data_IF_070160768579
#
_entry.id   IF_070160768579
#
_cell.length_a   1.000
_cell.length_b   1.000
_cell.length_c   1.000
_cell.angle_alpha   90.00
_cell.angle_beta   90.00
_cell.angle_gamma   90.00
#
_symmetry.space_group_name_H-M   'P 1'
#
loop_
_entity.id
_entity.type
_entity.pdbx_description
1 polymer ?
#
# COMPACT_ATOMS: atom_id res chain seq x y z
N UNK A 1 -7.49 -46.13 -28.08
CA UNK A 1 -6.73 -45.98 -27.96
C UNK A 1 -6.41 -44.12 -28.10
N UNK A 2 -5.77 -43.27 -27.30
CA UNK A 2 -5.64 -42.36 -27.29
C UNK A 2 -5.66 -41.55 -25.71
N UNK A 3 -4.45 -41.55 -25.00
CA UNK A 3 -3.60 -41.28 -23.97
C UNK A 3 -3.11 -39.71 -24.05
N UNK A 4 -3.85 -38.73 -24.21
CA UNK A 4 -3.55 -37.12 -24.05
C UNK A 4 -2.59 -36.90 -23.02
N UNK A 5 -0.91 -37.05 -22.80
CA UNK A 5 -0.44 -36.39 -22.10
C UNK A 5 0.16 -35.22 -22.38
N UNK A 6 -0.23 -34.66 -21.32
CA UNK A 6 -0.23 -33.07 -20.96
C UNK A 6 0.93 -32.68 -20.31
N UNK A 7 2.19 -32.76 -21.09
CA UNK A 7 3.60 -32.29 -20.26
C UNK A 7 3.19 -30.18 -19.79
N UNK A 8 3.65 -30.30 -18.77
CA UNK A 8 3.63 -28.84 -18.14
C UNK A 8 5.19 -28.12 -19.16
N UNK A 9 4.59 -27.07 -19.67
CA UNK A 9 6.23 -26.71 -20.06
C UNK A 9 6.37 -25.83 -19.05
N UNK A 10 7.76 -25.97 -18.74
CA UNK A 10 8.77 -25.26 -17.96
C UNK A 10 9.44 -24.26 -18.42
N UNK A 11 8.89 -22.73 -17.55
CA UNK A 11 9.92 -21.32 -18.22
C UNK A 11 10.76 -21.06 -16.94
N UNK A 12 12.00 -20.85 -17.44
CA UNK A 12 12.43 -20.59 -16.58
C UNK A 12 13.72 -18.51 -16.83
N UNK A 13 12.66 -18.02 -15.96
CA UNK A 13 13.18 -16.94 -16.29
C UNK A 13 14.48 -16.19 -15.62
N UNK A 14 15.53 -16.15 -16.48
CA UNK A 14 16.80 -15.99 -16.17
C UNK A 14 16.74 -14.01 -16.10
N UNK A 15 16.93 -13.32 -15.22
CA UNK A 15 16.83 -12.06 -15.47
C UNK A 15 18.52 -11.44 -15.93
N UNK A 16 17.69 -11.27 -17.57
CA UNK A 16 18.95 -10.14 -18.10
C UNK A 16 19.11 -8.81 -17.66
N UNK A 17 20.08 -8.45 -16.65
CA UNK A 17 20.78 -6.97 -16.88
C UNK A 17 20.12 -6.37 -15.15
N UNK A 18 20.96 -6.39 -14.68
CA UNK A 18 20.30 -5.57 -12.96
C UNK A 18 20.70 -4.07 -13.08
N UNK A 19 20.05 -3.32 -13.38
CA UNK A 19 19.58 -2.04 -13.89
C UNK A 19 18.08 -1.70 -13.93
N UNK A 20 17.10 -2.01 -13.30
CA UNK A 20 16.19 -0.95 -12.98
C UNK A 20 14.97 -2.09 -11.97
N UNK A 21 15.73 -1.80 -11.01
CA UNK A 21 15.01 -2.63 -9.96
C UNK A 21 13.48 -1.12 -9.29
N UNK A 22 12.94 -1.10 -10.10
CA UNK A 22 12.05 -0.46 -9.72
C UNK A 22 10.46 -0.58 -10.71
N UNK A 23 10.37 -1.79 -11.16
CA UNK A 23 9.29 -2.84 -11.73
C UNK A 23 8.89 -3.55 -10.78
N UNK A 24 9.26 -3.78 -9.72
CA UNK A 24 8.97 -4.71 -8.86
C UNK A 24 7.48 -4.66 -8.51
N UNK A 25 6.59 -6.01 -9.20
CA UNK A 25 5.72 -5.96 -8.67
C UNK A 25 4.40 -4.73 -7.98
N UNK A 26 4.00 -4.19 -8.72
CA UNK A 26 2.40 -3.86 -8.43
C UNK A 26 1.29 -4.51 -9.14
N UNK A 27 1.01 -5.64 -8.57
CA UNK A 27 0.06 -6.25 -8.47
C UNK A 27 -1.62 -5.73 -8.91
N UNK A 28 -2.02 -4.89 -9.30
CA UNK A 28 -3.32 -4.26 -10.13
C UNK A 28 -4.14 -5.05 -9.51
N UNK A 29 -4.52 -4.54 -7.80
CA UNK A 29 -5.68 -5.78 -7.42
C UNK A 29 -6.93 -5.15 -8.74
N UNK A 30 -8.16 -5.90 -8.63
CA UNK A 30 -9.21 -5.46 -9.57
C UNK A 30 -10.18 -4.65 -8.73
N UNK A 31 -10.81 -3.31 -9.05
CA UNK A 31 -12.12 -3.12 -7.76
C UNK A 31 -13.09 -4.28 -7.80
N UNK A 32 -13.28 -5.18 -8.26
CA UNK A 32 -14.02 -6.15 -7.78
C UNK A 32 -13.90 -7.18 -6.89
N UNK A 33 -12.11 -7.32 -6.70
CA UNK A 33 -11.91 -8.22 -5.60
C UNK A 33 -11.95 -7.36 -4.21
N UNK A 34 -11.64 -6.11 -4.75
CA UNK A 34 -11.92 -5.14 -3.82
C UNK A 34 -13.29 -5.23 -2.74
N UNK A 35 -14.03 -5.17 -3.53
CA UNK A 35 -15.48 -4.94 -3.15
C UNK A 35 -16.26 -5.83 -2.64
N UNK A 36 -15.56 -7.26 -2.99
CA UNK A 36 -15.83 -8.41 -2.13
C UNK A 36 -14.99 -8.53 -0.82
N UNK A 37 -13.54 -7.90 -0.70
CA UNK A 37 -12.84 -8.15 0.39
C UNK A 37 -13.69 -7.21 1.79
N UNK A 38 -14.05 -6.02 0.60
CA UNK A 38 -14.82 -4.88 1.79
C UNK A 38 -16.47 -5.27 2.04
N UNK A 39 -16.58 -6.68 1.56
CA UNK A 39 -18.02 -7.04 1.99
C UNK A 39 -19.10 -6.27 1.43
N UNK A 40 -18.69 -5.30 0.71
CA UNK A 40 -19.87 -4.63 -0.31
C UNK A 40 -20.78 -5.85 -1.18
N UNK A 41 -20.99 -6.47 -0.73
CA UNK A 41 -22.36 -7.42 -1.49
C UNK A 41 -23.73 -6.42 -1.40
N UNK A 42 -23.40 -5.53 -3.11
CA UNK A 42 -25.05 -5.22 -3.36
C UNK A 42 -25.53 -6.07 -3.18
N UNK A 43 -27.13 -5.90 -2.49
CA UNK A 43 -28.21 -6.82 -2.64
C UNK A 43 -28.59 -6.53 -3.81
N UNK A 44 -28.41 -7.51 -4.79
CA UNK A 44 -28.82 -7.43 -5.93
C UNK A 44 -30.53 -7.94 -5.91
N UNK A 45 -31.51 -7.09 -5.59
CA UNK A 45 -32.59 -7.46 -6.33
C UNK A 45 -33.26 -8.97 -6.49
N UNK A 46 -34.36 -8.83 -5.55
CA UNK A 46 -35.16 -10.31 -5.00
C UNK A 46 -35.86 -9.98 -6.60
N UNK A 47 -35.94 -11.48 -6.71
CA UNK A 47 -36.91 -11.93 -7.56
C UNK A 47 -37.45 -13.28 -7.41
N UNK A 48 -39.30 -13.21 -7.24
CA UNK A 48 -40.23 -13.92 -6.70
C UNK A 48 -39.83 -15.32 -7.00
N UNK A 49 -40.19 -16.67 -6.35
CA UNK A 49 -40.53 -18.26 -6.84
C UNK A 49 -41.49 -18.51 -7.82
N UNK A 50 -41.03 -19.45 -8.12
CA UNK A 50 -42.20 -20.56 -8.85
C UNK A 50 -42.01 -21.64 -8.44
N UNK A 51 -42.75 -22.58 -8.25
CA UNK A 51 -42.33 -23.85 -7.46
C UNK A 51 -41.77 -25.42 -8.33
N UNK A 52 -41.15 -25.74 -7.79
CA UNK A 52 -41.47 -27.56 -8.00
C UNK A 52 -40.41 -28.49 -7.25
N UNK A 53 -41.12 -28.86 -5.89
CA UNK A 53 -40.30 -30.18 -5.20
C UNK A 53 -39.52 -30.78 -6.50
N UNK A 54 -38.01 -30.73 -6.10
CA UNK A 54 -37.11 -32.37 -5.94
C UNK A 54 -37.03 -33.05 -5.06
N UNK A 55 -36.78 -33.98 -4.54
CA UNK A 55 -36.08 -34.51 -3.45
C UNK A 55 -34.61 -34.53 -3.45
N UNK A 56 -34.25 -33.43 -2.24
CA UNK A 56 -33.02 -33.05 -1.78
C UNK A 56 -32.69 -34.39 -1.09
N UNK A 57 -31.89 -35.20 -2.08
CA UNK A 57 -31.26 -36.63 -1.36
C UNK A 57 -29.96 -35.75 -0.59
N UNK A 58 -30.17 -35.86 0.82
CA UNK A 58 -29.13 -34.78 1.70
C UNK A 58 -27.75 -36.17 0.82
N UNK A 59 -26.37 -35.52 1.06
CA UNK A 59 -25.80 -36.15 1.29
C UNK A 59 -25.37 -36.36 2.68
N UNK A 60 -25.26 -37.39 3.44
CA UNK A 60 -24.57 -37.70 4.41
C UNK A 60 -23.78 -36.39 4.47
N UNK A 61 -23.99 -35.80 5.36
CA UNK A 61 -22.50 -34.76 6.19
C UNK A 61 -21.94 -36.19 6.40
N UNK A 62 -20.64 -35.83 5.70
CA UNK A 62 -19.40 -36.32 5.80
C UNK A 62 -19.05 -35.62 7.11
N UNK A 63 -18.80 -36.20 8.16
CA UNK A 63 -18.07 -35.37 9.68
C UNK A 63 -16.73 -35.50 8.60
N UNK A 64 -15.68 -34.47 8.45
CA UNK A 64 -14.72 -34.52 8.18
C UNK A 64 -13.59 -34.11 9.60
N UNK A 65 -12.85 -35.77 9.41
CA UNK A 65 -11.97 -36.18 10.59
C UNK A 65 -11.90 -34.31 10.73
N UNK A 66 -11.06 -34.19 12.15
CA UNK A 66 -10.61 -32.57 12.33
C UNK A 66 -9.16 -32.87 11.41
N UNK A 67 -8.46 -31.71 11.04
CA UNK A 67 -7.36 -31.72 10.30
C UNK A 67 -6.18 -31.94 11.25
N UNK A 68 -6.00 -33.78 11.32
CA UNK A 68 -4.73 -33.83 12.05
C UNK A 68 -3.73 -33.08 11.52
N UNK A 69 -3.43 -32.48 13.08
CA UNK A 69 -1.92 -31.79 12.68
C UNK A 69 -0.80 -32.60 12.21
N UNK A 70 -0.51 -32.82 11.46
CA UNK A 70 0.92 -33.25 10.57
C UNK A 70 2.04 -32.51 11.30
N UNK A 71 3.11 -33.40 11.81
CA UNK A 71 4.22 -32.65 12.53
C UNK A 71 5.16 -31.95 11.09
N UNK A 72 5.14 -32.34 10.40
CA UNK A 72 5.41 -31.72 9.11
C UNK A 72 4.92 -30.41 8.46
N UNK A 73 3.55 -29.89 9.23
CA UNK A 73 2.94 -28.50 8.99
C UNK A 73 3.46 -27.57 10.12
N UNK A 74 3.63 -28.16 11.34
CA UNK A 74 3.97 -27.60 12.74
C UNK A 74 5.51 -27.35 12.17
N UNK A 75 6.60 -27.69 11.74
CA UNK A 75 7.90 -27.94 11.40
C UNK A 75 8.14 -26.76 10.12
N UNK A 76 6.87 -26.90 8.95
CA UNK A 76 6.87 -25.70 8.35
C UNK A 76 6.65 -24.01 8.64
N UNK A 77 5.52 -24.11 9.49
CA UNK A 77 4.94 -22.97 9.75
C UNK A 77 5.91 -22.57 11.07
N UNK A 78 6.99 -23.36 11.74
CA UNK A 78 8.41 -22.71 12.37
C UNK A 78 9.27 -21.73 11.77
N UNK A 79 9.72 -22.83 10.52
CA UNK A 79 10.35 -22.02 9.43
C UNK A 79 9.80 -20.63 8.79
N UNK A 80 9.09 -21.09 8.46
CA UNK A 80 8.23 -19.57 7.99
C UNK A 80 7.96 -18.47 9.02
N UNK A 81 8.01 -18.90 9.93
CA UNK A 81 8.13 -17.79 11.78
C UNK A 81 9.35 -17.34 11.72
N UNK A 82 10.73 -18.57 11.75
CA UNK A 82 11.82 -17.89 11.77
C UNK A 82 12.33 -16.81 10.28
N UNK A 83 11.96 -17.51 9.17
CA UNK A 83 12.21 -16.57 8.10
C UNK A 83 11.56 -14.61 8.38
N UNK A 84 10.49 -15.01 9.28
CA UNK A 84 9.74 -13.15 8.76
C UNK A 84 10.48 -12.62 9.86
N UNK A 85 11.25 -13.17 10.92
CA UNK A 85 11.67 -12.98 12.13
C UNK A 85 13.07 -12.71 11.47
N UNK A 86 13.83 -12.98 10.93
CA UNK A 86 15.22 -12.82 10.25
C UNK A 86 14.96 -11.68 9.22
N UNK A 87 13.87 -11.68 8.53
CA UNK A 87 13.11 -10.10 7.35
C UNK A 87 12.82 -9.10 7.97
N UNK A 88 12.61 -9.33 9.50
CA UNK A 88 11.83 -8.00 10.35
C UNK A 88 13.13 -7.30 10.48
N UNK A 89 14.25 -8.37 11.49
CA UNK A 89 15.48 -7.70 11.78
C UNK A 89 16.29 -7.10 10.72
N UNK A 90 16.70 -7.71 9.13
CA UNK A 90 17.44 -6.86 8.48
C UNK A 90 16.39 -5.71 8.22
N UNK A 91 15.07 -5.47 7.63
CA UNK A 91 14.59 -4.64 7.26
C UNK A 91 14.30 -3.33 8.56
N UNK A 92 14.43 -3.19 9.93
CA UNK A 92 15.23 -2.63 10.53
C UNK A 92 16.32 -1.58 10.49
N UNK A 93 17.34 -2.81 10.24
CA UNK A 93 18.98 -1.92 9.83
C UNK A 93 18.49 -1.65 8.41
N UNK A 94 17.97 -2.14 7.83
CA UNK A 94 17.89 -0.80 6.38
C UNK A 94 17.00 0.37 6.85
N UNK A 95 16.60 0.41 7.83
CA UNK A 95 15.03 1.66 8.07
C UNK A 95 16.09 2.35 8.68
N UNK A 96 16.92 1.79 9.97
CA UNK A 96 18.00 3.26 10.26
C UNK A 96 18.74 3.55 9.31
N UNK A 97 19.60 2.43 7.99
CA UNK A 97 20.37 3.19 7.46
C UNK A 97 19.73 4.16 6.59
N UNK A 98 18.45 4.05 6.24
CA UNK A 98 17.53 4.65 4.99
C UNK A 98 17.67 6.12 5.53
N UNK A 99 17.01 5.85 7.26
CA UNK A 99 16.50 7.21 7.85
C UNK A 99 18.08 8.19 8.07
N UNK A 100 19.09 7.41 8.95
CA UNK A 100 20.57 8.06 8.95
C UNK A 100 20.93 8.93 7.36
N UNK A 101 20.63 8.12 6.30
CA UNK A 101 20.58 8.41 5.00
C UNK A 101 20.49 10.12 4.83
N UNK A 102 18.93 9.68 5.20
CA UNK A 102 17.84 11.06 4.74
C UNK A 102 18.36 12.17 5.77
N UNK A 103 18.48 12.10 7.14
CA UNK A 103 18.97 12.94 7.77
C UNK A 103 20.48 13.50 7.35
N UNK A 104 21.50 12.37 6.98
CA UNK A 104 22.53 13.42 6.32
C UNK A 104 22.17 14.11 5.33
N UNK A 105 21.28 13.53 4.57
CA UNK A 105 21.27 14.55 3.36
C UNK A 105 20.29 15.61 3.65
N UNK A 106 19.58 15.31 4.53
CA UNK A 106 19.16 16.85 5.09
C UNK A 106 20.10 18.10 5.71
N UNK A 107 21.05 17.26 6.01
CA UNK A 107 22.34 18.15 7.03
C UNK A 107 23.17 18.27 6.26
N UNK A 108 23.61 17.62 5.36
CA UNK A 108 25.02 17.64 4.19
C UNK A 108 24.74 18.41 3.53
N UNK A 109 23.49 18.65 2.73
CA UNK A 109 23.17 19.72 1.81
C UNK A 109 23.01 21.25 2.14
N UNK A 110 23.74 21.30 2.40
CA UNK A 110 24.10 23.04 2.16
C UNK A 110 22.82 23.33 1.87
N UNK A 111 21.98 23.78 2.52
CA UNK A 111 20.67 24.48 2.20
C UNK A 111 20.13 23.28 1.01
N UNK A 112 19.57 22.36 1.04
CA UNK A 112 18.18 22.68 0.04
C UNK A 112 17.66 24.44 0.66
N UNK A 113 17.29 24.94 -0.47
CA UNK A 113 16.50 26.44 -0.41
C UNK A 113 15.31 25.89 0.40
N UNK A 114 15.38 25.77 2.12
CA UNK A 114 14.31 25.82 2.15
C UNK A 114 13.50 27.05 2.34
N UNK A 115 12.42 26.72 1.61
CA UNK A 115 11.71 28.15 0.96
C UNK A 115 11.84 28.76 0.91
N UNK A 116 12.46 29.64 -0.47
CA UNK A 116 12.14 31.12 -0.75
C UNK A 116 12.04 31.96 0.89
N UNK A 117 13.20 32.62 1.48
CA UNK A 117 12.31 33.19 2.67
C UNK A 117 11.46 34.07 2.97
N UNK A 118 11.06 34.50 1.33
CA UNK A 118 9.81 35.45 1.49
C UNK A 118 8.38 34.68 1.52
N UNK A 119 8.37 33.72 1.80
CA UNK A 119 7.36 33.10 2.61
C UNK A 119 7.30 32.28 3.94
N UNK A 120 7.96 32.16 4.55
CA UNK A 120 8.01 31.50 5.68
C UNK A 120 7.51 32.07 7.00
N UNK A 121 7.58 33.38 7.17
CA UNK A 121 6.68 33.81 7.98
C UNK A 121 4.78 33.67 7.50
N UNK A 122 4.47 33.39 6.76
CA UNK A 122 2.94 32.93 6.04
C UNK A 122 2.98 31.81 6.68
N UNK A 123 3.97 30.38 6.59
CA UNK A 123 3.89 29.04 6.77
C UNK A 123 3.96 29.06 8.72
N UNK A 124 4.77 29.59 8.94
CA UNK A 124 4.97 30.04 10.58
C UNK A 124 3.08 30.01 11.36
N UNK A 125 2.99 31.42 10.52
CA UNK A 125 1.16 31.64 10.49
C UNK A 125 0.07 30.86 11.00
N UNK A 126 0.42 29.77 9.41
CA UNK A 126 -0.70 28.86 9.21
C UNK A 126 -0.36 27.98 10.00
N UNK A 127 0.84 27.64 10.94
CA UNK A 127 1.05 26.31 11.74
C UNK A 127 -0.01 26.88 13.20
N UNK A 128 0.63 28.02 13.19
CA UNK A 128 0.15 28.69 14.97
C UNK A 128 -1.65 28.68 14.35
N UNK A 129 -1.91 29.16 13.55
CA UNK A 129 -3.57 29.40 13.15
C UNK A 129 -3.90 27.52 13.44
N UNK A 130 -3.38 26.64 13.08
CA UNK A 130 -3.62 24.89 13.12
C UNK A 130 -4.23 24.78 15.19
N UNK A 131 -2.55 25.19 15.62
CA UNK A 131 -2.15 24.81 17.18
C UNK A 131 -3.22 25.59 17.69
N UNK A 132 -3.82 26.94 17.22
CA UNK A 132 -4.71 27.45 18.15
C UNK A 132 -6.53 27.03 18.11
N UNK A 133 -6.54 26.58 16.91
CA UNK A 133 -7.99 25.92 16.22
C UNK A 133 -7.67 24.84 15.57
N UNK A 134 -7.19 23.72 16.34
CA UNK A 134 -7.52 22.54 16.18
C UNK A 134 -8.94 21.67 15.67
N UNK A 135 -9.79 22.29 17.01
CA UNK A 135 -11.14 22.06 16.50
C UNK A 135 -11.96 22.50 15.66
N UNK A 136 -11.24 23.54 14.95
CA UNK A 136 -12.12 24.24 13.72
C UNK A 136 -11.13 24.59 12.68
N UNK A 137 -10.28 23.87 11.61
CA UNK A 137 -9.53 24.21 11.07
C UNK A 137 -9.47 24.88 9.87
N UNK A 138 -11.18 25.00 9.73
CA UNK A 138 -11.63 26.30 8.50
C UNK A 138 -11.31 27.57 8.25
N UNK A 139 -10.79 27.73 10.07
CA UNK A 139 -10.80 29.14 10.35
C UNK A 139 -9.36 29.34 9.97
N UNK A 140 -8.30 28.74 9.35
CA UNK A 140 -7.11 28.92 8.79
C UNK A 140 -6.98 28.93 7.38
N UNK A 141 -8.16 28.75 6.82
CA UNK A 141 -8.11 29.33 5.36
C UNK A 141 -7.58 30.12 4.71
N UNK A 142 -7.94 31.73 5.34
CA UNK A 142 -7.32 32.81 4.62
C UNK A 142 -5.42 32.62 4.87
N UNK A 143 -5.01 31.88 6.01
CA UNK A 143 -3.44 32.12 6.13
C UNK A 143 -3.02 30.69 4.88
N UNK A 144 -3.60 29.75 4.93
CA UNK A 144 -3.32 28.79 3.53
C UNK A 144 -3.41 29.49 2.22
N UNK A 145 -4.59 30.23 2.16
CA UNK A 145 -4.32 30.98 0.44
C UNK A 145 -3.24 31.67 0.36
N UNK A 146 -3.28 32.44 1.67
CA UNK A 146 -2.42 33.79 1.30
C UNK A 146 -0.90 32.94 1.39
N UNK A 147 -0.25 32.09 1.89
CA UNK A 147 0.82 31.08 2.33
C UNK A 147 1.02 30.56 0.58
N UNK A 148 -0.27 30.03 -0.21
CA UNK A 148 -0.05 29.11 -1.39
C UNK A 148 0.21 30.43 -2.19
N UNK A 149 -0.55 31.16 -2.50
CA UNK A 149 -0.62 32.62 -2.98
C UNK A 149 1.75 33.02 -3.12
N UNK A 150 2.06 33.24 -2.21
CA UNK A 150 3.08 33.60 -2.10
C UNK A 150 4.30 32.50 -2.70
N UNK A 151 3.69 31.24 -2.57
CA UNK A 151 5.06 30.30 -2.90
C UNK A 151 4.55 30.50 -4.39
N UNK A 152 3.07 30.47 -5.40
CA UNK A 152 3.15 30.28 -6.33
C UNK A 152 3.34 31.60 -7.23
N UNK A 153 3.94 32.36 -6.21
CA UNK A 153 4.29 33.88 -6.70
C UNK A 153 5.87 33.90 -7.04
N UNK A 154 6.35 33.39 -5.79
CA UNK A 154 8.05 32.99 -5.63
C UNK A 154 8.81 32.15 -6.73
N UNK A 155 8.30 31.38 -7.08
CA UNK A 155 8.43 30.14 -8.20
C UNK A 155 8.22 31.08 -9.27
N UNK A 156 7.29 31.83 -9.59
CA UNK A 156 7.18 32.43 -11.32
C UNK A 156 8.64 33.76 -10.81
N UNK A 157 8.59 34.45 -10.01
CA UNK A 157 9.44 35.23 -9.90
C UNK A 157 11.16 34.86 -9.95
N UNK A 158 11.09 33.32 -9.51
CA UNK A 158 12.44 32.60 -10.01
C UNK A 158 12.91 31.80 -11.14
N UNK A 159 11.92 32.83 -12.37
CA UNK A 159 12.58 32.41 -13.62
C UNK A 159 12.90 33.54 -14.44
N UNK A 160 14.17 33.88 -14.33
CA UNK A 160 14.51 34.57 -14.98
C UNK A 160 14.37 34.90 -16.74
N UNK A 161 13.46 35.88 -17.04
CA UNK A 161 13.81 36.87 -18.49
C UNK A 161 14.79 36.28 -19.15
N UNK A 162 14.09 35.38 -20.31
CA UNK A 162 15.09 35.06 -20.96
C UNK A 162 15.80 36.22 -22.40
#
# INVERSE_FOLDING_TARGET
>A
MGASNSSPRSYSVEPDDPKTDASMDIVAVSDDVIKRLMGYEYEREAAPPPPTSTPVITPKAQVLPPPVCSPSRERALEGQLRKLHDTIERSEEDFLRTYDSIRHQVESDKAVPFRTDACTNLADTVVTCYRENSDNPLKCRSHVVAFRECVLTSLASAKPAK
#
